data_IF_293856335211
#
_entry.id   IF_293856335211
#
_cell.length_a   1.000
_cell.length_b   1.000
_cell.length_c   1.000
_cell.angle_alpha   90.00
_cell.angle_beta   90.00
_cell.angle_gamma   90.00
#
_symmetry.space_group_name_H-M   'P 1'
#
loop_
_entity.id
_entity.type
_entity.pdbx_description
1 polymer ?
#
# COMPACT_ATOMS: atom_id res chain seq x y z
N UNK A 1 2.97 41.41 -5.71
CA UNK A 1 2.83 39.77 -5.23
C UNK A 1 1.58 39.06 -5.63
N UNK A 2 0.45 39.71 -6.11
CA UNK A 2 -0.28 38.89 -7.12
C UNK A 2 0.17 37.94 -8.23
N UNK A 3 1.26 38.62 -8.70
CA UNK A 3 2.06 38.04 -10.41
C UNK A 3 2.16 36.81 -9.80
N UNK A 4 3.25 36.60 -8.93
CA UNK A 4 4.13 35.63 -8.58
C UNK A 4 3.32 34.51 -7.96
N UNK A 5 2.27 34.63 -7.50
CA UNK A 5 1.28 33.82 -7.14
C UNK A 5 0.77 32.88 -8.26
N UNK A 6 0.42 33.50 -9.11
CA UNK A 6 -0.16 32.80 -10.51
C UNK A 6 0.36 32.49 -11.37
N UNK A 7 2.07 32.69 -11.67
CA UNK A 7 3.10 31.65 -11.67
C UNK A 7 3.46 30.38 -10.95
N UNK A 8 3.32 30.88 -9.83
CA UNK A 8 3.00 29.14 -9.39
C UNK A 8 2.21 28.56 -9.33
N UNK A 9 1.17 28.80 -9.72
CA UNK A 9 0.09 27.75 -9.84
C UNK A 9 -0.61 27.79 -11.50
N UNK A 10 0.62 28.33 -12.26
CA UNK A 10 0.36 27.88 -14.10
C UNK A 10 1.48 26.47 -13.87
N UNK A 11 2.52 27.09 -13.15
CA UNK A 11 3.66 26.07 -12.85
C UNK A 11 3.66 24.93 -12.39
N UNK A 12 2.92 24.56 -11.04
CA UNK A 12 2.00 23.65 -10.43
C UNK A 12 1.11 23.26 -11.65
N UNK A 13 0.35 23.66 -12.06
CA UNK A 13 -1.47 22.98 -12.97
C UNK A 13 -0.36 22.20 -14.43
N UNK A 14 0.61 23.25 -15.12
CA UNK A 14 1.47 22.47 -16.05
C UNK A 14 2.01 20.67 -15.78
N UNK A 15 2.46 21.05 -14.64
CA UNK A 15 3.53 19.59 -14.12
C UNK A 15 2.69 18.70 -14.14
N UNK A 16 1.22 19.17 -13.86
CA UNK A 16 0.16 18.01 -13.45
C UNK A 16 -0.50 17.62 -15.07
N UNK A 17 0.02 18.36 -16.00
CA UNK A 17 -1.01 17.61 -17.32
C UNK A 17 0.70 17.10 -18.22
N UNK A 18 1.64 17.30 -17.86
CA UNK A 18 2.76 16.59 -18.23
C UNK A 18 3.14 15.18 -17.98
N UNK A 19 2.47 15.17 -16.70
CA UNK A 19 1.87 13.76 -15.62
C UNK A 19 1.62 12.85 -16.31
N UNK A 20 0.01 13.60 -16.87
CA UNK A 20 -1.10 12.91 -17.37
C UNK A 20 -0.77 12.10 -18.59
N UNK A 21 -0.04 13.27 -19.75
CA UNK A 21 -0.35 12.68 -21.08
C UNK A 21 0.47 11.63 -21.34
N UNK A 22 1.74 11.42 -20.44
CA UNK A 22 2.95 10.02 -20.29
C UNK A 22 2.56 9.07 -20.14
N UNK A 23 0.88 8.99 -19.86
CA UNK A 23 0.70 7.95 -19.01
C UNK A 23 -0.33 7.26 -20.43
N UNK A 24 -0.78 8.37 -21.16
CA UNK A 24 -1.67 7.69 -21.84
C UNK A 24 -1.31 6.99 -22.94
N UNK A 25 0.07 7.42 -23.97
CA UNK A 25 1.00 7.27 -24.79
C UNK A 25 1.45 5.35 -24.97
N UNK A 26 1.75 4.70 -23.61
CA UNK A 26 2.15 3.25 -23.48
C UNK A 26 1.37 2.18 -22.95
N UNK A 27 -0.01 2.27 -22.54
CA UNK A 27 -0.98 1.73 -22.39
C UNK A 27 -1.32 0.54 -23.27
N UNK A 28 -0.86 0.42 -24.29
CA UNK A 28 -1.62 -0.07 -25.90
C UNK A 28 -0.50 -1.22 -25.79
N UNK A 29 0.68 -1.81 -24.94
CA UNK A 29 1.38 -2.61 -25.09
C UNK A 29 1.24 -3.40 -23.55
N UNK A 30 1.33 -3.19 -22.45
CA UNK A 30 1.03 -4.42 -21.52
C UNK A 30 -0.55 -4.92 -21.38
N UNK A 31 -0.23 -5.92 -22.11
CA UNK A 31 -1.32 -7.03 -22.25
C UNK A 31 -1.56 -7.99 -21.26
N UNK A 32 -1.32 -7.65 -19.86
CA UNK A 32 -1.86 -8.31 -18.42
C UNK A 32 -2.46 -6.99 -17.55
N UNK A 33 -4.29 -6.94 -16.93
CA UNK A 33 -4.12 -6.90 -16.04
C UNK A 33 -3.96 -6.61 -15.01
N UNK A 34 -3.39 -7.58 -14.79
CA UNK A 34 -2.23 -7.97 -13.19
C UNK A 34 -1.23 -7.07 -13.08
N UNK A 35 -0.54 -6.44 -14.06
CA UNK A 35 0.72 -5.39 -14.23
C UNK A 35 -0.08 -4.25 -13.62
N UNK A 36 -1.94 -3.63 -14.60
CA UNK A 36 -2.30 -2.61 -14.05
C UNK A 36 -2.58 -2.38 -12.60
N UNK A 37 -3.15 -3.56 -12.27
CA UNK A 37 -3.49 -3.57 -10.69
C UNK A 37 -2.38 -3.61 -10.10
N UNK A 38 -1.05 -4.19 -10.00
CA UNK A 38 -0.12 -3.80 -9.30
C UNK A 38 0.63 -2.01 -9.43
N UNK A 39 0.50 -1.75 -10.46
CA UNK A 39 1.02 -0.15 -11.09
C UNK A 39 0.16 0.41 -9.79
N UNK A 40 -1.03 0.50 -9.94
CA UNK A 40 -1.83 1.24 -9.32
C UNK A 40 -1.87 1.33 -7.28
N UNK A 41 -1.65 -0.89 -7.73
CA UNK A 41 -1.65 -0.69 -5.86
C UNK A 41 0.07 0.10 -5.39
N UNK A 42 1.12 0.11 -6.18
CA UNK A 42 2.29 0.66 -5.84
C UNK A 42 2.52 2.07 -5.57
N UNK A 43 1.86 2.84 -7.01
CA UNK A 43 1.37 4.15 -6.62
C UNK A 43 0.06 4.44 -5.25
N UNK A 44 -0.29 4.33 -5.14
CA UNK A 44 -1.01 4.05 -4.15
C UNK A 44 -0.39 4.29 -2.36
N UNK A 45 0.65 3.04 -2.32
CA UNK A 45 1.15 2.79 -1.32
C UNK A 45 2.09 4.11 -1.00
N UNK A 46 3.22 4.27 -2.06
CA UNK A 46 4.02 5.79 -2.52
C UNK A 46 3.13 6.87 -1.67
N UNK A 47 1.77 7.16 -2.27
CA UNK A 47 1.49 8.41 -1.81
C UNK A 47 0.77 7.79 -0.08
N UNK A 48 0.22 6.96 -0.11
CA UNK A 48 0.02 6.97 1.72
C UNK A 48 1.54 7.12 2.62
N UNK A 49 2.29 6.78 2.16
CA UNK A 49 3.94 6.64 2.97
C UNK A 49 4.56 8.14 2.70
N UNK A 50 3.64 9.00 2.46
CA UNK A 50 4.03 10.25 2.12
C UNK A 50 5.74 10.64 2.01
N UNK A 51 6.50 9.40 0.98
CA UNK A 51 7.42 9.54 0.73
C UNK A 51 7.89 10.25 -0.58
N UNK A 52 9.10 10.70 -0.47
CA UNK A 52 9.85 11.41 -1.61
C UNK A 52 10.34 10.69 -2.68
N UNK A 53 9.84 9.69 -3.36
CA UNK A 53 9.80 8.86 -4.67
C UNK A 53 9.70 9.62 -5.40
N UNK A 54 11.47 10.15 -6.45
CA UNK A 54 11.08 11.45 -7.66
C UNK A 54 10.70 10.98 -8.90
N UNK A 55 10.58 9.49 -8.50
CA UNK A 55 9.75 9.00 -10.02
C UNK A 55 9.09 7.68 -9.87
N UNK A 56 7.88 7.33 -8.99
CA UNK A 56 7.28 6.02 -8.97
C UNK A 56 6.68 5.12 -9.88
N UNK A 57 6.12 6.28 -10.97
CA UNK A 57 5.91 5.41 -12.45
C UNK A 57 7.09 5.16 -13.26
N UNK A 58 8.36 5.28 -13.23
CA UNK A 58 9.45 5.01 -13.74
C UNK A 58 9.88 3.42 -12.94
N UNK A 59 9.82 3.94 -11.47
CA UNK A 59 10.44 2.62 -10.52
C UNK A 59 9.60 1.12 -11.10
N UNK A 60 8.32 1.46 -11.10
CA UNK A 60 7.32 0.59 -11.02
C UNK A 60 7.34 -0.49 -12.85
N UNK A 61 7.97 0.26 -13.81
CA UNK A 61 8.04 0.14 -15.08
C UNK A 61 9.00 -0.92 -14.91
N UNK A 62 9.94 -1.10 -14.32
CA UNK A 62 11.01 -1.93 -14.01
C UNK A 62 11.02 -2.86 -12.97
N UNK A 63 9.78 -3.00 -12.34
CA UNK A 63 9.44 -4.23 -11.43
C UNK A 63 8.54 -5.04 -11.41
N UNK A 64 8.89 -6.57 -11.63
CA UNK A 64 7.88 -7.57 -12.02
C UNK A 64 7.41 -7.50 -10.64
N UNK A 65 6.40 -6.08 -10.25
CA UNK A 65 5.48 -6.33 -8.78
C UNK A 65 4.58 -7.75 -9.19
N UNK A 66 4.73 -8.19 -7.96
CA UNK A 66 3.10 -9.36 -7.40
C UNK A 66 2.86 -8.77 -6.48
N UNK A 67 1.48 -8.64 -6.56
CA UNK A 67 0.17 -8.44 -5.98
C UNK A 67 -0.18 -9.93 -5.28
N UNK A 68 0.17 -10.90 -5.25
CA UNK A 68 -0.35 -12.20 -5.21
C UNK A 68 -0.66 -12.89 -3.62
N UNK A 69 0.97 -12.21 -2.83
CA UNK A 69 0.57 -11.94 -1.73
C UNK A 69 -0.48 -11.43 -0.96
N UNK A 70 -0.56 -10.33 -1.54
CA UNK A 70 -1.88 -9.04 -0.74
C UNK A 70 -3.34 -9.57 -1.24
N UNK A 71 -3.63 -10.26 -2.06
CA UNK A 71 -4.74 -11.17 -2.65
C UNK A 71 -4.67 -12.10 -1.86
N UNK A 72 -3.94 -13.35 -1.54
CA UNK A 72 -3.82 -14.40 -0.85
C UNK A 72 -4.30 -13.81 0.67
N UNK A 73 -3.94 -12.74 1.08
CA UNK A 73 -3.95 -12.13 2.54
C UNK A 73 -5.43 -11.83 2.62
N UNK A 74 -6.05 -11.06 1.60
CA UNK A 74 -6.92 -10.67 1.59
C UNK A 74 -8.15 -11.47 1.70
N UNK A 75 -8.02 -12.62 0.80
CA UNK A 75 -8.80 -13.73 0.48
C UNK A 75 -8.69 -14.90 1.85
N UNK A 76 -7.94 -15.23 2.51
CA UNK A 76 -7.57 -16.26 3.70
C UNK A 76 -8.13 -14.95 5.03
N UNK A 77 -7.80 -13.40 4.97
CA UNK A 77 -8.05 -12.68 6.32
C UNK A 77 -10.39 -12.89 5.94
N UNK A 78 -10.29 -12.61 4.74
CA UNK A 78 -11.97 -12.62 4.85
C UNK A 78 -12.67 -14.04 4.85
N UNK A 79 -12.08 -15.40 4.35
CA UNK A 79 -12.77 -16.00 4.63
C UNK A 79 -12.67 -16.59 6.28
N UNK A 80 -11.38 -16.14 6.75
CA UNK A 80 -11.29 -16.68 8.32
C UNK A 80 -12.21 -15.96 8.74
N UNK A 81 -12.34 -14.56 9.15
CA UNK A 81 -13.48 -13.79 9.27
C UNK A 81 -15.20 -14.51 9.02
N UNK A 82 -15.10 -14.51 7.85
CA UNK A 82 -16.73 -15.61 7.72
C UNK A 82 -16.66 -16.74 8.02
N UNK A 83 -15.88 -17.55 8.46
CA UNK A 83 -15.99 -19.12 9.06
C UNK A 83 -15.45 -18.94 10.67
N UNK A 84 -15.07 -17.78 11.35
CA UNK A 84 -14.86 -17.82 12.49
C UNK A 84 -13.82 -18.52 12.83
N UNK A 85 -12.29 -18.62 11.22
CA UNK A 85 -11.43 -19.33 12.19
C UNK A 85 -10.22 -18.35 12.50
N UNK A 86 -9.63 -18.42 13.57
CA UNK A 86 -8.56 -17.44 13.76
C UNK A 86 -7.23 -17.93 12.90
N UNK A 87 -7.31 -19.05 12.45
CA UNK A 87 -5.77 -19.88 12.05
C UNK A 87 -5.87 -19.37 10.52
N UNK A 88 -7.02 -19.40 9.96
CA UNK A 88 -6.89 -18.67 8.49
C UNK A 88 -7.21 -17.46 8.03
N UNK A 89 -7.20 -16.57 9.50
CA UNK A 89 -6.96 -14.83 9.87
C UNK A 89 -5.15 -14.63 9.97
N UNK A 90 -4.51 -15.14 10.83
CA UNK A 90 -3.36 -16.01 10.74
C UNK A 90 -2.62 -16.10 10.11
N UNK A 91 -2.68 -16.74 8.94
CA UNK A 91 -2.42 -17.46 7.44
C UNK A 91 -2.24 -16.23 6.23
N UNK A 92 -3.57 -15.48 7.10
CA UNK A 92 -3.66 -14.04 6.14
C UNK A 92 -3.17 -13.48 5.94
N UNK A 93 -2.40 -12.72 7.73
CA UNK A 93 -1.34 -11.88 8.12
C UNK A 93 -0.47 -12.50 7.97
N UNK A 94 -0.10 -13.41 7.63
CA UNK A 94 1.43 -13.92 7.53
C UNK A 94 1.62 -13.72 6.08
N UNK A 95 0.96 -13.68 4.98
CA UNK A 95 0.81 -13.58 3.92
C UNK A 95 0.63 -12.16 3.56
N UNK A 96 -0.37 -11.49 4.40
CA UNK A 96 0.17 -9.88 4.14
C UNK A 96 1.51 -9.20 4.42
N UNK A 97 1.73 -9.93 5.47
CA UNK A 97 3.85 -9.56 6.05
C UNK A 97 4.83 -10.18 4.91
N UNK A 98 4.51 -10.91 4.02
CA UNK A 98 5.27 -11.73 2.98
C UNK A 98 4.93 -10.27 1.71
N UNK A 99 3.76 -10.20 1.35
CA UNK A 99 3.52 -9.21 0.43
C UNK A 99 4.07 -7.81 0.75
N UNK A 100 4.10 -7.29 2.47
CA UNK A 100 4.88 -6.23 2.78
C UNK A 100 6.50 -6.48 2.27
N UNK A 101 6.88 -7.56 2.35
CA UNK A 101 8.25 -7.61 2.56
C UNK A 101 9.12 -7.89 0.73
N UNK A 102 7.67 -8.63 0.02
CA UNK A 102 7.85 -8.23 -1.73
C UNK A 102 7.89 -6.93 -1.66
N UNK A 103 7.08 -6.16 -1.55
CA UNK A 103 7.02 -4.77 -1.68
C UNK A 103 8.53 -3.57 -1.59
N UNK A 104 8.69 -4.26 0.07
CA UNK A 104 9.86 -3.25 0.16
C UNK A 104 11.25 -4.14 -0.92
N UNK A 105 11.27 -4.99 -0.80
CA UNK A 105 12.14 -5.15 -2.39
C UNK A 105 12.17 -4.75 -3.27
N UNK A 106 10.79 -4.82 -3.88
CA UNK A 106 10.47 -3.70 -5.29
C UNK A 106 10.91 -2.11 -5.12
N UNK A 107 10.45 -1.71 -4.02
CA UNK A 107 10.86 -0.12 -3.23
C UNK A 107 12.34 -0.19 -3.39
N UNK A 108 13.26 -1.09 -2.99
CA UNK A 108 14.68 -0.49 -2.98
C UNK A 108 14.95 -0.52 -4.66
N UNK A 109 14.57 -1.23 -5.31
CA UNK A 109 14.56 -0.69 -6.83
C UNK A 109 14.62 0.56 -7.26
N UNK A 110 13.47 1.13 -6.77
CA UNK A 110 13.05 2.65 -6.32
C UNK A 110 14.48 3.49 -5.78
N UNK A 111 15.34 3.16 -5.13
CA UNK A 111 15.93 4.24 -4.34
C UNK A 111 15.47 4.64 -2.97
N UNK A 112 14.11 3.71 -2.37
CA UNK A 112 13.53 3.76 -1.26
C UNK A 112 14.24 3.36 0.09
N UNK A 113 15.69 3.33 -0.19
CA UNK A 113 16.45 2.00 0.78
C UNK A 113 16.20 2.45 2.39
N UNK A 114 15.94 3.48 2.78
CA UNK A 114 15.74 3.37 4.21
C UNK A 114 14.04 3.40 4.93
N UNK A 115 13.07 3.17 3.74
CA UNK A 115 12.22 2.82 3.65
C UNK A 115 11.73 1.83 3.34
N UNK A 116 12.84 0.75 3.13
CA UNK A 116 13.08 -0.81 2.73
C UNK A 116 13.55 -1.46 4.14
N UNK A 117 14.44 -0.63 4.84
CA UNK A 117 14.71 -1.52 5.99
C UNK A 117 13.11 -1.64 7.03
N UNK A 118 12.67 -0.02 7.26
CA UNK A 118 11.59 -0.34 8.07
C UNK A 118 10.73 -1.20 7.62
N UNK A 119 9.90 -1.41 6.68
CA UNK A 119 9.13 -2.07 6.12
C UNK A 119 9.71 -3.78 6.29
N UNK A 120 10.92 -4.11 5.96
CA UNK A 120 11.22 -4.82 6.49
C UNK A 120 10.96 -5.79 7.76
N UNK A 121 11.12 -4.65 8.73
CA UNK A 121 11.43 -4.80 9.81
C UNK A 121 9.56 -5.22 10.32
N UNK A 122 9.17 -3.90 9.92
CA UNK A 122 7.25 -4.14 9.97
C UNK A 122 7.20 -5.58 9.66
N UNK A 123 7.41 -6.43 8.45
CA UNK A 123 6.71 -7.45 7.84
C UNK A 123 6.99 -8.47 8.59
N UNK A 124 8.39 -8.62 9.12
CA UNK A 124 9.38 -9.28 10.41
C UNK A 124 7.76 -9.41 11.51
N UNK A 125 7.92 -8.46 11.89
CA UNK A 125 7.01 -7.95 13.33
C UNK A 125 5.33 -9.16 12.74
N UNK A 126 4.95 -8.26 11.70
CA UNK A 126 3.67 -9.00 11.03
C UNK A 126 3.42 -10.58 11.32
N UNK A 127 4.63 -10.87 10.46
CA UNK A 127 4.93 -12.31 10.19
C UNK A 127 4.83 -13.28 11.55
N UNK A 128 5.52 -12.65 12.62
CA UNK A 128 5.94 -13.28 14.15
C UNK A 128 4.39 -12.66 14.84
N UNK A 129 3.80 -12.09 14.60
CA UNK A 129 2.30 -12.41 15.57
C UNK A 129 2.14 -10.71 16.28
N UNK A 130 3.92 -9.65 16.59
CA UNK A 130 4.05 -9.04 17.19
C UNK A 130 3.14 -7.82 17.75
N UNK A 131 2.81 -7.05 16.08
CA UNK A 131 2.14 -5.72 15.68
C UNK A 131 0.37 -6.70 15.99
N UNK A 132 0.00 -7.82 15.81
CA UNK A 132 -1.33 -8.43 15.22
C UNK A 132 -1.87 -8.85 15.66
N UNK A 133 -1.23 -9.21 16.95
CA UNK A 133 -2.00 -9.48 18.61
C UNK A 133 -2.90 -8.60 18.59
N UNK A 134 -2.29 -7.14 18.59
CA UNK A 134 -3.18 -6.22 18.82
C UNK A 134 -4.59 -5.78 17.60
N UNK A 135 -3.97 -5.76 15.91
CA UNK A 135 -4.92 -5.24 15.05
C UNK A 135 -6.08 -6.68 14.70
N UNK A 136 -5.88 -8.14 15.23
CA UNK A 136 -6.64 -8.84 15.23
C UNK A 136 -7.67 -8.85 16.44
N UNK A 137 -7.21 -9.00 17.47
CA UNK A 137 -8.04 -8.69 18.69
C UNK A 137 -8.58 -7.82 18.66
N UNK A 138 -8.27 -6.66 18.61
CA UNK A 138 -9.27 -5.07 17.77
C UNK A 138 -9.94 -5.27 16.93
N UNK A 139 -9.57 -6.08 15.53
CA UNK A 139 -10.41 -6.55 14.52
C UNK A 139 -11.37 -7.62 14.44
N UNK A 140 -11.24 -8.37 15.57
CA UNK A 140 -12.18 -9.50 15.90
C UNK A 140 -13.06 -9.08 16.75
N UNK A 141 -12.69 -7.79 18.29
CA UNK A 141 -13.80 -6.72 18.59
C UNK A 141 -13.98 -5.89 18.39
N UNK A 142 -14.64 -6.09 17.01
CA UNK A 142 -15.35 -4.70 16.54
C UNK A 142 -16.78 -4.27 16.90
N UNK A 143 -16.62 -3.56 17.98
CA UNK A 143 -17.40 -2.73 18.23
C UNK A 143 -17.57 -0.95 18.82
N UNK A 144 -16.84 -1.32 19.38
CA UNK A 144 -16.56 0.32 20.41
C UNK A 144 -15.38 1.14 20.23
N UNK A 145 -14.17 1.02 19.52
CA UNK A 145 -12.90 1.65 19.80
C UNK A 145 -12.32 1.66 18.71
N UNK A 146 -12.23 2.35 17.22
CA UNK A 146 -11.65 2.36 16.39
C UNK A 146 -10.49 3.01 16.31
N UNK A 147 -9.03 2.88 16.87
CA UNK A 147 -7.62 2.68 16.42
C UNK A 147 -7.56 3.57 14.82
N UNK A 148 -6.40 4.15 14.40
CA UNK A 148 -6.30 4.64 13.43
C UNK A 148 -5.41 3.49 12.55
N UNK A 149 -4.82 2.52 13.32
CA UNK A 149 -4.51 1.35 12.89
C UNK A 149 -5.79 0.26 12.05
N UNK A 150 -6.27 -0.09 13.17
CA UNK A 150 -7.68 -1.03 12.71
C UNK A 150 -8.50 -0.25 11.41
N UNK A 151 -8.51 1.26 11.40
CA UNK A 151 -9.39 2.28 10.59
C UNK A 151 -8.94 1.88 8.58
N UNK A 152 -7.34 1.89 8.77
CA UNK A 152 -6.59 1.93 7.64
C UNK A 152 -6.24 0.40 7.36
N UNK A 153 -6.26 -0.96 8.37
CA UNK A 153 -6.29 -1.93 7.78
C UNK A 153 -7.56 -2.36 7.59
N UNK A 154 -8.69 -1.88 7.91
CA UNK A 154 -9.97 -2.15 7.16
C UNK A 154 -10.30 -1.53 6.26
N UNK A 155 -10.05 -0.42 5.72
CA UNK A 155 -10.25 0.38 4.78
C UNK A 155 -9.70 -0.44 3.00
N UNK A 156 -8.26 -0.95 3.86
CA UNK A 156 -7.23 -1.62 2.79
C UNK A 156 -8.07 -2.67 2.52
N UNK A 157 -8.80 -3.52 3.14
CA UNK A 157 -9.65 -5.03 3.01
C UNK A 157 -10.76 -4.51 2.23
N UNK A 158 -11.10 -3.01 2.48
CA UNK A 158 -12.12 -3.07 1.92
C UNK A 158 -12.08 -2.45 0.30
N UNK A 159 -10.89 -1.64 -0.04
CA UNK A 159 -10.87 -1.01 -1.30
C UNK A 159 -9.83 -2.32 -2.11
N UNK A 160 -9.12 -2.79 -1.46
CA UNK A 160 -8.82 -4.17 -2.24
C UNK A 160 -10.00 -5.24 -2.77
N UNK A 161 -10.86 -5.49 -1.45
CA UNK A 161 -12.01 -6.32 -1.94
C UNK A 161 -12.86 -5.75 -3.21
N UNK A 162 -12.95 -4.07 -3.31
CA UNK A 162 -13.32 -4.10 -4.61
C UNK A 162 -12.95 -3.80 -5.48
N UNK A 163 -11.65 -4.00 -6.11
CA UNK A 163 -10.21 -3.60 -7.16
C UNK A 163 -10.33 -2.30 -7.29
N UNK A 164 -10.59 -1.52 -5.96
CA UNK A 164 -9.95 -0.10 -5.86
C UNK A 164 -8.53 -0.25 -5.71
N UNK A 165 -7.64 -0.86 -6.19
CA UNK A 165 -5.76 -0.99 -6.10
C UNK A 165 -5.51 0.22 -5.72
N UNK A 166 -5.43 1.71 -6.13
CA UNK A 166 -4.49 2.82 -5.74
C UNK A 166 -5.30 3.47 -4.79
N UNK A 167 -6.43 2.97 -3.70
CA UNK A 167 -6.97 3.63 -2.91
C UNK A 167 -6.76 2.31 -1.52
N UNK A 168 -6.10 0.98 -1.94
CA UNK A 168 -6.01 0.24 -1.33
C UNK A 168 -4.67 0.49 -0.86
N UNK A 169 -3.92 0.76 -2.06
CA UNK A 169 -2.41 1.07 -1.34
C UNK A 169 -2.07 2.30 -0.70
N UNK A 170 -2.90 3.28 -1.02
CA UNK A 170 -2.94 4.59 -0.13
C UNK A 170 -3.27 4.00 1.70
N UNK A 171 -4.46 3.48 1.81
CA UNK A 171 -4.62 3.51 2.64
C UNK A 171 -3.36 2.29 3.38
N UNK A 172 -2.99 1.54 2.40
CA UNK A 172 -1.56 0.49 3.20
C UNK A 172 -0.59 1.78 3.59
N UNK A 173 0.03 1.93 2.77
CA UNK A 173 0.76 3.29 2.91
C UNK A 173 0.77 3.81 4.30
N UNK A 174 -0.43 4.34 4.46
CA UNK A 174 -0.79 5.25 5.75
C UNK A 174 -0.69 4.23 6.79
N UNK A 175 -1.25 3.06 6.83
CA UNK A 175 -0.95 1.99 7.82
C UNK A 175 0.70 1.72 8.09
N UNK A 176 1.23 1.77 7.13
CA UNK A 176 2.43 1.46 7.35
C UNK A 176 3.52 2.47 8.20
N UNK A 177 3.19 4.02 7.30
CA UNK A 177 3.79 5.14 8.10
C UNK A 177 3.48 5.57 9.03
N UNK A 178 2.25 4.92 10.05
CA UNK A 178 1.67 4.60 11.49
C UNK A 178 2.12 3.93 12.21
N UNK A 179 2.46 2.67 11.59
CA UNK A 179 3.34 1.64 11.88
C UNK A 179 4.74 1.51 12.27
N UNK A 180 5.05 2.85 11.70
CA UNK A 180 6.94 3.21 11.20
C UNK A 180 6.87 4.71 12.08
N UNK A 181 5.90 5.50 12.81
CA UNK A 181 6.26 6.69 13.41
C UNK A 181 6.40 5.91 14.68
N UNK A 182 7.62 6.96 15.30
CA UNK A 182 8.10 6.35 16.45
C UNK A 182 7.42 6.57 17.37
N UNK A 183 7.05 5.67 18.50
CA UNK A 183 6.12 6.15 20.01
C UNK A 183 6.32 7.19 20.52
N UNK A 184 5.98 8.45 20.42
CA UNK A 184 6.41 9.60 21.40
C UNK A 184 6.14 8.96 22.92
#
# INVERSE_FOLDING_TARGET
MKSVLIVLFTILLLAQHICTQSLHARVENANDANSSRALDFVKGFCFGVASKISNVTECVKQTELSIHEFTDSYTQIRQGVKTLSPSIVLEGIVNFGKGLNSLALDLKKCGAARLVDDIKRLANEVKTGGVLKVIVKEAVNIWHHKTEVTKFFLNFIKYYGTAQYTFAGVELGQLVFLLLEPSK
#
